data_IF_686889595704
#
_entry.id   IF_686889595704
#
_cell.length_a   1.000
_cell.length_b   1.000
_cell.length_c   1.000
_cell.angle_alpha   90.00
_cell.angle_beta   90.00
_cell.angle_gamma   90.00
#
_symmetry.space_group_name_H-M   'P 1'
#
loop_
_entity.id
_entity.type
_entity.pdbx_description
1 polymer ?
#
# COMPACT_ATOMS: atom_id res chain seq x y z
N UNK A 1 -10.25 23.78 11.40
CA UNK A 1 -11.71 22.90 11.77
C UNK A 1 -11.34 21.92 12.17
N UNK A 2 -11.40 21.61 13.75
CA UNK A 2 -10.36 20.07 14.26
C UNK A 2 -11.55 18.60 13.94
N UNK A 3 -12.77 19.24 13.20
CA UNK A 3 -13.12 18.21 12.85
C UNK A 3 -13.41 17.35 12.10
N UNK A 4 -12.52 17.92 10.71
CA UNK A 4 -11.55 17.33 9.40
C UNK A 4 -10.35 16.51 9.71
N UNK A 5 -10.03 16.19 11.09
CA UNK A 5 -8.89 15.49 11.28
C UNK A 5 -9.18 14.27 12.04
N UNK A 6 -8.25 13.02 11.89
CA UNK A 6 -8.29 12.17 12.46
C UNK A 6 -6.74 11.80 12.78
N UNK A 7 -6.49 11.19 13.78
CA UNK A 7 -5.06 10.68 14.49
C UNK A 7 -5.72 8.88 14.63
N UNK A 8 -4.20 8.75 14.22
CA UNK A 8 -3.75 6.70 14.72
C UNK A 8 -2.61 6.42 15.06
N UNK A 9 -2.36 5.82 16.38
CA UNK A 9 -0.83 5.46 16.67
C UNK A 9 -0.54 5.33 15.32
N UNK A 10 0.96 5.59 15.09
CA UNK A 10 1.71 5.16 14.01
C UNK A 10 2.30 3.16 14.28
N UNK A 11 1.96 2.86 13.40
CA UNK A 11 2.15 1.45 13.19
C UNK A 11 2.89 1.28 11.93
N UNK A 12 4.11 0.42 12.83
CA UNK A 12 5.17 -0.61 11.74
C UNK A 12 4.88 -0.78 10.52
N UNK A 13 4.63 -0.35 9.31
CA UNK A 13 4.25 -0.65 8.01
C UNK A 13 5.11 -2.00 7.84
N UNK A 14 4.58 -3.07 7.11
CA UNK A 14 5.37 -3.32 6.23
C UNK A 14 6.23 -3.27 5.26
N UNK A 15 7.31 -3.65 4.87
CA UNK A 15 8.37 -3.10 3.53
C UNK A 15 8.55 -4.16 3.04
N UNK A 16 8.27 -4.03 1.59
CA UNK A 16 8.20 -4.46 0.07
C UNK A 16 9.88 -4.43 -0.93
N UNK A 17 11.00 -4.84 -1.33
CA UNK A 17 11.89 -4.98 -1.59
C UNK A 17 11.70 -4.04 -2.87
N UNK A 18 12.22 -2.48 -2.72
CA UNK A 18 11.67 -1.82 -3.93
C UNK A 18 12.91 -1.46 -4.37
N UNK A 19 13.19 -1.05 -6.15
CA UNK A 19 13.97 -0.61 -6.99
C UNK A 19 14.29 0.80 -6.61
N UNK A 20 15.53 1.54 -6.14
CA UNK A 20 15.60 3.16 -5.91
C UNK A 20 17.18 3.39 -6.56
N UNK A 21 17.60 4.47 -6.36
CA UNK A 21 18.74 4.88 -7.00
C UNK A 21 19.46 4.29 -6.90
N UNK A 22 19.99 3.77 -5.22
CA UNK A 22 21.00 3.24 -4.53
C UNK A 22 21.26 1.66 -4.51
N UNK A 23 20.12 1.13 -5.73
CA UNK A 23 19.52 -0.34 -5.59
C UNK A 23 18.64 -0.78 -4.83
N UNK A 24 18.48 -1.76 -4.78
CA UNK A 24 17.22 -2.72 -3.46
C UNK A 24 17.40 -2.28 -2.20
N UNK A 25 15.97 -1.41 -1.63
CA UNK A 25 15.88 -1.09 -0.56
C UNK A 25 14.10 -1.14 -0.43
N UNK A 26 14.11 -1.58 1.32
CA UNK A 26 12.94 -1.62 1.65
C UNK A 26 12.09 -0.35 1.68
N UNK A 27 10.65 -0.70 1.27
CA UNK A 27 9.84 0.29 1.30
C UNK A 27 8.47 0.17 1.60
N UNK A 28 8.11 1.25 2.34
CA UNK A 28 6.48 0.80 2.97
C UNK A 28 5.38 0.49 1.92
N UNK A 29 4.45 -0.06 2.10
CA UNK A 29 3.26 -0.81 1.35
C UNK A 29 2.26 -0.96 1.78
N UNK A 30 1.25 -1.04 1.27
CA UNK A 30 -0.02 -1.10 1.52
C UNK A 30 -0.94 -2.09 0.63
N UNK A 31 -1.86 -2.45 0.81
CA UNK A 31 -2.82 -3.58 -0.39
C UNK A 31 -4.44 -2.72 0.23
N UNK A 32 -4.66 -3.12 -1.44
CA UNK A 32 -5.93 -2.45 -1.52
C UNK A 32 -6.58 -3.83 -1.99
N UNK A 33 -7.29 -4.90 -1.53
CA UNK A 33 -8.13 -6.39 -2.26
C UNK A 33 -9.46 -5.31 -2.40
N UNK A 34 -10.02 -6.26 -3.57
CA UNK A 34 -11.42 -5.71 -3.70
C UNK A 34 -12.69 -6.78 -3.44
N UNK A 35 -13.69 -6.30 -2.34
CA UNK A 35 -14.98 -7.18 -2.21
C UNK A 35 -15.42 -6.81 -3.10
N UNK A 36 -16.13 -7.97 -4.04
CA UNK A 36 -17.56 -8.27 -4.58
C UNK A 36 -18.61 -8.81 -3.91
N UNK A 37 -19.27 -7.94 -4.29
CA UNK A 37 -20.70 -8.08 -3.26
C UNK A 37 -21.52 -8.03 -4.52
N UNK A 38 -22.70 -9.35 -4.70
CA UNK A 38 -23.70 -10.29 -5.12
C UNK A 38 -24.56 -10.70 -4.68
N UNK A 39 -24.80 -12.14 -5.46
CA UNK A 39 -25.97 -12.99 -4.86
C UNK A 39 -24.88 -13.47 -3.44
N UNK A 40 -24.21 -13.46 -4.12
CA UNK A 40 -22.38 -14.18 -3.31
C UNK A 40 -21.69 -13.07 -3.13
N UNK A 41 -20.47 -13.27 -2.16
CA UNK A 41 -19.42 -12.15 -1.33
C UNK A 41 -18.18 -12.87 -1.67
N UNK A 42 -17.39 -12.40 -2.65
CA UNK A 42 -16.13 -12.93 -3.44
C UNK A 42 -15.21 -12.20 -3.22
N UNK A 43 -13.77 -11.95 -3.62
CA UNK A 43 -12.69 -11.78 -3.65
C UNK A 43 -12.38 -12.53 -4.91
N UNK A 44 -11.53 -11.44 -5.44
CA UNK A 44 -10.18 -11.92 -6.57
C UNK A 44 -9.46 -11.93 -6.05
N UNK A 45 -8.57 -13.15 -6.75
CA UNK A 45 -6.87 -13.45 -5.87
C UNK A 45 -5.91 -12.55 -6.62
N UNK A 46 -5.83 -11.02 -5.97
CA UNK A 46 -5.24 -9.94 -6.22
C UNK A 46 -5.91 -8.58 -5.55
N UNK A 47 -5.03 -7.69 -5.65
CA UNK A 47 -5.70 -5.86 -5.38
C UNK A 47 -4.67 -5.15 -5.88
N UNK A 48 -4.62 -4.15 -5.51
CA UNK A 48 -3.51 -2.83 -5.31
C UNK A 48 -2.90 -2.95 -4.63
N UNK A 49 -1.20 -3.30 -4.52
CA UNK A 49 -0.26 -2.48 -3.97
C UNK A 49 -0.07 -1.19 -4.30
N UNK A 50 0.39 -0.54 -3.45
CA UNK A 50 1.44 0.80 -3.39
C UNK A 50 2.02 1.05 -2.93
N UNK A 51 3.28 1.25 -3.13
CA UNK A 51 4.74 2.00 -2.51
C UNK A 51 5.16 3.71 -2.22
N UNK A 52 5.27 3.79 -0.77
CA UNK A 52 6.28 4.99 -0.58
C UNK A 52 7.40 4.82 -0.96
N UNK A 53 7.49 5.54 -1.79
CA UNK A 53 8.82 5.54 -2.86
C UNK A 53 9.97 6.42 -2.16
N UNK A 54 9.88 7.05 -1.27
CA UNK A 54 10.79 8.19 -0.03
C UNK A 54 11.26 7.17 0.64
N UNK A 55 12.29 7.05 1.20
CA UNK A 55 13.10 6.79 2.58
C UNK A 55 12.43 6.88 3.67
N UNK A 56 11.72 6.26 4.52
CA UNK A 56 11.13 6.53 5.45
C UNK A 56 10.05 6.78 5.76
N UNK A 57 8.88 7.09 4.69
CA UNK A 57 7.84 7.99 4.28
C UNK A 57 6.58 6.59 4.42
N UNK A 58 5.81 7.31 5.67
CA UNK A 58 4.71 6.09 5.37
C UNK A 58 3.36 6.45 4.25
N UNK A 59 3.71 7.74 3.86
CA UNK A 59 2.37 8.19 2.87
C UNK A 59 3.36 7.25 1.22
N UNK A 60 2.31 6.42 1.11
CA UNK A 60 1.69 5.47 -0.40
C UNK A 60 0.78 6.32 -1.04
N UNK A 61 0.26 7.51 -1.28
CA UNK A 61 -0.63 8.22 -1.83
C UNK A 61 0.16 8.51 -3.48
N UNK A 62 -0.17 8.25 -4.58
CA UNK A 62 0.32 8.49 -5.77
C UNK A 62 0.60 10.16 -5.83
N UNK A 63 -0.22 11.12 -5.38
CA UNK A 63 -0.23 12.46 -4.99
C UNK A 63 1.08 12.90 -4.66
N UNK A 64 1.84 12.44 -4.06
CA UNK A 64 2.62 12.62 -2.97
C UNK A 64 4.29 11.68 -3.57
N UNK A 65 4.15 10.97 -4.18
CA UNK A 65 5.61 10.20 -5.28
C UNK A 65 5.16 8.28 -4.54
N UNK A 66 4.12 8.42 -4.22
CA UNK A 66 3.51 6.53 -4.19
C UNK A 66 3.48 6.37 -5.50
N UNK A 67 4.28 5.26 -5.59
CA UNK A 67 4.11 4.11 -6.53
C UNK A 67 2.97 3.00 -6.79
N UNK A 68 2.95 2.09 -7.37
CA UNK A 68 1.97 0.93 -7.03
C UNK A 68 3.09 -0.46 -7.64
N UNK A 69 2.83 -1.58 -7.12
CA UNK A 69 3.30 -2.89 -7.52
C UNK A 69 2.34 -3.67 -7.89
N UNK A 70 2.71 -4.85 -8.44
CA UNK A 70 1.49 -6.09 -8.54
C UNK A 70 1.49 -6.86 -7.70
N UNK A 71 0.74 -7.32 -7.35
CA UNK A 71 0.36 -8.57 -6.19
C UNK A 71 -0.22 -9.57 -6.25
N UNK A 72 0.92 -10.88 -6.30
CA UNK A 72 0.81 -11.75 -6.56
C UNK A 72 -0.16 -12.83 -5.55
N UNK A 73 -0.78 -13.13 -5.66
CA UNK A 73 -1.31 -14.65 -4.66
C UNK A 73 -1.62 -15.85 -5.17
N UNK A 74 -0.30 -16.35 -4.44
CA UNK A 74 0.13 -17.84 -5.13
C UNK A 74 -0.28 -19.61 -4.13
N UNK A 75 -1.13 -20.18 -4.95
CA UNK A 75 -1.46 -21.35 -4.29
C UNK A 75 -0.41 -22.17 -4.08
#
# INVERSE_FOLDING_TARGET
>A
NPANYIAQPTLSLSTCPTFVEEGLAPRHVDLRPYVLSGKEVKLVPGGLTRVALREGSLVVNSSQGGGTKDTWVVD
#
